data_IF_591931639966
#
_entry.id   IF_591931639966
#
_cell.length_a   1.000
_cell.length_b   1.000
_cell.length_c   1.000
_cell.angle_alpha   90.00
_cell.angle_beta   90.00
_cell.angle_gamma   90.00
#
_symmetry.space_group_name_H-M   'P 1'
#
loop_
_entity.id
_entity.type
_entity.pdbx_description
1 polymer ?
#
# COMPACT_ATOMS: atom_id res chain seq x y z
N UNK A 1 -0.17 -14.88 2.84
CA UNK A 1 -1.87 -14.53 2.73
C UNK A 1 -1.44 -13.40 1.45
N UNK A 2 -2.86 -13.36 0.70
CA UNK A 2 -2.94 -12.00 -0.23
C UNK A 2 -4.05 -11.19 0.67
N UNK A 3 -3.32 -10.27 0.93
CA UNK A 3 -4.12 -8.94 1.34
C UNK A 3 -4.42 -7.39 0.88
N UNK A 4 -5.47 -7.00 0.67
CA UNK A 4 -5.93 -5.76 0.48
C UNK A 4 -5.76 -4.32 1.19
N UNK A 5 -4.72 -3.67 0.81
CA UNK A 5 -4.63 -3.07 1.98
C UNK A 5 -4.97 -1.09 1.63
N UNK A 6 -5.84 -0.37 2.21
CA UNK A 6 -6.12 0.48 1.77
C UNK A 6 -5.80 2.13 2.33
N UNK A 7 -5.04 2.45 1.78
CA UNK A 7 -4.31 3.90 2.24
C UNK A 7 -3.38 4.31 3.10
N UNK A 8 -2.81 3.26 3.16
CA UNK A 8 -1.74 3.13 4.64
C UNK A 8 -1.15 4.50 5.23
N UNK A 9 -1.52 5.59 4.18
CA UNK A 9 -1.00 6.87 5.02
C UNK A 9 0.45 6.77 5.81
N UNK A 10 0.23 7.60 6.88
CA UNK A 10 1.65 7.59 7.96
C UNK A 10 1.30 6.46 8.70
N UNK A 11 -0.13 6.09 9.44
CA UNK A 11 -0.18 5.18 9.98
C UNK A 11 -0.36 3.67 9.90
N UNK A 12 -0.91 3.57 8.83
CA UNK A 12 -1.03 2.31 8.29
C UNK A 12 0.41 1.80 7.53
N UNK A 13 1.43 2.73 7.53
CA UNK A 13 2.82 2.36 6.79
C UNK A 13 3.05 1.07 8.08
N UNK A 14 3.75 1.22 9.42
CA UNK A 14 3.99 -0.07 9.81
C UNK A 14 3.31 -0.89 10.07
N UNK A 15 1.83 -1.33 9.93
CA UNK A 15 1.35 -2.22 9.86
C UNK A 15 1.84 -3.15 8.40
N UNK A 16 1.73 -2.40 7.44
CA UNK A 16 2.16 -2.56 6.00
C UNK A 16 3.21 -3.28 6.30
N UNK A 17 4.92 -2.42 7.03
CA UNK A 17 5.71 -3.26 6.66
C UNK A 17 5.82 -4.75 7.42
N UNK A 18 4.91 -4.58 8.78
CA UNK A 18 4.60 -5.97 9.50
C UNK A 18 4.03 -6.70 8.32
N UNK A 19 2.71 -7.46 7.78
CA UNK A 19 2.37 -7.80 6.92
C UNK A 19 3.48 -8.24 5.79
N UNK A 20 3.81 -7.17 5.18
CA UNK A 20 5.34 -8.10 4.49
C UNK A 20 6.61 -8.46 4.82
N UNK A 21 6.75 -7.82 6.25
CA UNK A 21 7.86 -8.69 7.09
C UNK A 21 7.02 -10.09 6.91
N UNK A 22 5.93 -10.52 7.54
CA UNK A 22 5.48 -11.94 7.57
C UNK A 22 5.00 -12.35 6.59
N UNK A 23 5.88 -12.53 5.53
CA UNK A 23 5.57 -12.81 4.10
C UNK A 23 4.32 -12.93 3.42
N UNK A 24 3.50 -11.85 3.42
CA UNK A 24 1.99 -11.87 3.30
C UNK A 24 2.56 -11.18 1.88
N UNK A 25 1.58 -11.09 1.16
CA UNK A 25 1.56 -10.60 -0.34
C UNK A 25 0.58 -9.61 -0.32
N UNK A 26 1.24 -8.59 -0.29
CA UNK A 26 0.05 -7.33 0.24
C UNK A 26 -0.20 -6.39 -0.86
N UNK A 27 -1.84 -5.82 -1.34
CA UNK A 27 -2.13 -5.05 -2.63
C UNK A 27 -2.33 -4.13 -1.99
N UNK A 28 -1.54 -2.67 -2.40
CA UNK A 28 -2.24 -1.68 -1.68
C UNK A 28 -3.38 -0.35 -2.81
N UNK A 29 -4.42 -0.32 -1.97
CA UNK A 29 -4.96 0.91 -2.77
C UNK A 29 -4.75 2.37 -2.25
N UNK A 30 -4.27 3.27 -3.02
CA UNK A 30 -4.56 4.96 -2.70
C UNK A 30 -4.92 5.26 -4.01
N UNK A 31 -5.78 6.26 -3.01
CA UNK A 31 -7.13 7.34 -3.88
C UNK A 31 -6.21 8.28 -4.04
N UNK A 32 -4.74 8.83 -3.62
CA UNK A 32 -4.05 10.31 -4.46
C UNK A 32 -2.56 9.84 -4.63
N UNK A 33 -2.44 10.51 -6.07
CA UNK A 33 -1.54 10.47 -6.60
C UNK A 33 0.15 10.06 -5.95
N UNK A 34 0.26 11.52 -5.20
CA UNK A 34 1.44 11.77 -3.91
C UNK A 34 1.50 10.37 -3.19
N UNK A 35 0.21 9.67 -3.24
CA UNK A 35 0.58 8.63 -2.04
C UNK A 35 1.19 7.27 -2.73
N UNK A 36 0.59 7.24 -4.22
CA UNK A 36 1.31 6.27 -4.55
C UNK A 36 2.79 6.16 -4.89
N UNK A 37 3.30 7.49 -4.91
CA UNK A 37 4.84 7.56 -5.19
C UNK A 37 5.40 6.86 -4.41
N UNK A 38 4.94 7.50 -2.87
CA UNK A 38 5.40 6.66 -1.55
C UNK A 38 4.92 5.72 -1.31
N UNK A 39 4.44 4.78 -1.72
CA UNK A 39 4.20 3.54 -1.58
C UNK A 39 5.03 2.59 -2.69
N UNK A 40 5.55 3.04 -3.72
CA UNK A 40 6.02 2.21 -4.93
C UNK A 40 7.50 2.58 -4.72
N UNK A 41 7.87 3.56 -3.81
CA UNK A 41 9.16 3.14 -3.57
C UNK A 41 10.16 2.65 -2.19
N UNK A 42 8.75 1.78 -1.56
CA UNK A 42 8.93 0.85 -1.26
C UNK A 42 9.28 -0.69 -1.74
N UNK A 43 8.81 -0.97 -3.30
CA UNK A 43 8.71 -2.23 -4.01
C UNK A 43 7.43 -2.48 -3.95
N UNK A 44 6.25 -1.99 -3.26
CA UNK A 44 4.88 -2.50 -2.88
C UNK A 44 3.98 -2.55 -4.49
N UNK A 45 3.35 -3.34 -4.59
CA UNK A 45 1.70 -3.31 -5.74
C UNK A 45 1.24 -2.66 -5.19
N UNK A 46 0.85 -1.10 -5.92
CA UNK A 46 0.23 -0.32 -5.79
C UNK A 46 -0.88 -0.50 -6.99
N UNK A 47 -2.60 -0.19 -6.75
CA UNK A 47 -3.42 -0.09 -7.98
C UNK A 47 -3.32 1.42 -7.21
N UNK A 48 -3.82 2.33 -8.39
CA UNK A 48 -4.82 3.23 -8.22
C UNK A 48 -5.99 3.95 -8.63
N UNK A 49 -7.05 4.03 -8.03
CA UNK A 49 -8.23 4.24 -8.65
C UNK A 49 -8.37 5.71 -8.36
N UNK A 50 -8.97 6.24 -10.12
CA UNK A 50 -9.05 7.33 -10.56
C UNK A 50 -10.89 8.07 -10.04
N UNK A 51 -10.66 9.00 -8.94
CA UNK A 51 -12.07 8.90 -8.87
C UNK A 51 -12.85 9.81 -10.22
N UNK A 52 -13.94 9.56 -10.59
CA UNK A 52 -15.22 10.03 -11.55
C UNK A 52 -14.82 11.62 -11.38
#
# INVERSE_FOLDING_TARGET
MRIGFLGPGRMGRPMLDRLVAAGHDVTVLVRRPGARAAAEADGRPVLHRSAR
#
